data_IF_737461740194
#
_entry.id   IF_737461740194
#
_cell.length_a   1.000
_cell.length_b   1.000
_cell.length_c   1.000
_cell.angle_alpha   90.00
_cell.angle_beta   90.00
_cell.angle_gamma   90.00
#
_symmetry.space_group_name_H-M   'P 1'
#
loop_
_entity.id
_entity.type
_entity.pdbx_description
1 polymer ?
#
# COMPACT_ATOMS: atom_id res chain seq x y z
N UNK A 1 47.90 -10.68 0.41
CA UNK A 1 46.68 -11.35 0.88
C UNK A 1 45.63 -9.75 1.04
N UNK A 2 46.18 -9.39 2.18
CA UNK A 2 45.05 -8.11 2.14
C UNK A 2 44.66 -7.15 1.17
N UNK A 3 45.19 -6.86 0.55
CA UNK A 3 44.85 -6.03 -1.02
C UNK A 3 43.60 -6.45 -1.67
N UNK A 4 43.69 -8.24 -1.47
CA UNK A 4 42.54 -8.95 -2.06
C UNK A 4 41.47 -8.81 -1.68
N UNK A 5 41.35 -8.70 -0.08
CA UNK A 5 40.29 -8.82 0.65
C UNK A 5 39.38 -7.12 0.78
N UNK A 6 40.52 -6.21 0.47
CA UNK A 6 39.70 -4.55 0.59
C UNK A 6 39.44 -4.38 -0.72
N UNK A 7 40.03 -4.75 -1.76
CA UNK A 7 39.19 -4.87 -3.68
C UNK A 7 37.66 -5.44 -3.40
N UNK A 8 37.88 -6.71 -3.14
CA UNK A 8 36.70 -7.12 -2.97
C UNK A 8 35.24 -6.78 -2.15
N UNK A 9 35.92 -6.19 -0.84
CA UNK A 9 34.95 -5.63 0.32
C UNK A 9 34.63 -4.05 -0.37
N UNK A 10 35.03 -3.67 -0.96
CA UNK A 10 35.25 -1.94 -1.79
C UNK A 10 33.97 -2.75 -3.05
N UNK A 11 34.68 -3.42 -3.71
CA UNK A 11 33.37 -3.67 -4.85
C UNK A 11 31.94 -4.20 -4.15
N UNK A 12 31.64 -5.05 -2.96
CA UNK A 12 30.53 -5.65 -2.56
C UNK A 12 29.56 -3.87 -2.00
N UNK A 13 30.68 -3.14 -1.45
CA UNK A 13 29.88 -2.05 -0.72
C UNK A 13 29.42 -1.39 -1.72
N UNK A 14 29.90 -1.10 -3.17
CA UNK A 14 29.48 -0.43 -4.13
C UNK A 14 28.49 -1.06 -4.73
N UNK A 15 28.53 -2.44 -5.23
CA UNK A 15 27.40 -3.26 -5.33
C UNK A 15 25.80 -3.20 -4.25
N UNK A 16 26.02 -3.20 -3.04
CA UNK A 16 25.13 -2.41 -2.41
C UNK A 16 24.25 -1.64 -2.36
N UNK A 17 25.08 -1.13 -3.01
CA UNK A 17 24.57 1.17 -2.79
C UNK A 17 23.77 0.95 -3.78
N UNK A 18 24.20 0.52 -4.89
CA UNK A 18 23.89 0.50 -5.99
C UNK A 18 22.36 -0.41 -6.16
N UNK A 19 22.19 -1.75 -5.53
CA UNK A 19 21.08 -1.83 -5.47
C UNK A 19 20.33 -1.65 -4.49
N UNK A 20 20.15 -0.92 -3.78
CA UNK A 20 19.82 0.20 -2.71
C UNK A 20 18.79 0.90 -3.05
N UNK A 21 19.52 1.77 -4.34
CA UNK A 21 19.59 3.13 -4.63
C UNK A 21 18.45 2.57 -5.80
N UNK A 22 18.45 1.92 -6.81
CA UNK A 22 17.95 1.13 -7.37
C UNK A 22 16.41 0.24 -7.38
N UNK A 23 16.56 0.46 -5.69
CA UNK A 23 15.14 -0.21 -4.96
C UNK A 23 14.59 0.69 -4.52
N UNK A 24 14.51 1.90 -4.57
CA UNK A 24 14.16 3.53 -4.49
C UNK A 24 13.44 3.60 -5.88
N UNK A 25 12.64 2.76 -5.85
CA UNK A 25 11.35 2.84 -6.75
C UNK A 25 11.28 4.43 -7.74
N UNK A 26 11.92 3.84 -9.20
CA UNK A 26 12.02 4.73 -10.21
C UNK A 26 11.00 5.83 -10.16
N UNK A 27 10.86 7.14 -10.98
CA UNK A 27 9.81 8.05 -11.22
C UNK A 27 8.73 7.45 -11.78
N UNK A 28 8.42 6.26 -12.44
CA UNK A 28 7.56 5.60 -12.79
C UNK A 28 6.94 4.95 -11.92
N UNK A 29 7.32 4.47 -10.41
CA UNK A 29 6.62 3.91 -9.60
C UNK A 29 6.33 4.56 -8.18
N UNK A 30 7.13 5.79 -8.41
CA UNK A 30 6.61 7.03 -7.32
C UNK A 30 5.54 8.24 -7.89
N UNK A 31 5.65 8.54 -9.16
CA UNK A 31 4.32 8.52 -10.11
C UNK A 31 3.70 7.47 -9.97
N UNK A 32 3.14 6.69 -9.01
CA UNK A 32 2.18 5.98 -9.30
C UNK A 32 0.85 5.66 -10.09
N UNK A 33 0.77 4.93 -10.89
CA UNK A 33 0.02 5.06 -12.14
C UNK A 33 -1.57 4.98 -11.58
N UNK A 34 -2.02 6.01 -11.62
CA UNK A 34 -3.14 6.30 -12.10
C UNK A 34 -3.76 5.27 -13.06
N UNK A 35 -2.86 4.77 -13.82
CA UNK A 35 -2.92 3.44 -14.72
C UNK A 35 -3.56 2.41 -14.12
N UNK A 36 -4.60 2.62 -13.31
CA UNK A 36 -5.71 1.59 -12.81
C UNK A 36 -5.31 0.21 -13.20
N UNK A 37 -4.54 -0.88 -12.73
CA UNK A 37 -4.51 -2.09 -13.29
C UNK A 37 -5.89 -2.66 -13.86
N UNK A 38 -5.99 -3.19 -15.15
CA UNK A 38 -7.36 -3.47 -15.37
C UNK A 38 -7.33 -5.27 -15.21
N UNK A 39 -6.63 -5.44 -14.80
CA UNK A 39 -7.16 -7.20 -14.15
C UNK A 39 -7.08 -7.27 -12.76
N UNK A 40 -7.28 -6.24 -11.47
CA UNK A 40 -7.13 -6.33 -9.94
C UNK A 40 -8.68 -6.18 -9.98
N UNK A 41 -9.47 -7.16 -9.24
CA UNK A 41 -10.85 -6.97 -9.19
C UNK A 41 -11.16 -5.88 -8.41
N UNK A 42 -10.50 -5.58 -7.74
CA UNK A 42 -10.90 -3.99 -6.97
C UNK A 42 -11.21 -2.41 -7.85
N UNK A 43 -10.93 -3.23 -8.95
CA UNK A 43 -11.38 -1.94 -10.56
C UNK A 43 -12.07 -2.87 -11.07
N UNK A 44 -12.74 -4.06 -11.30
CA UNK A 44 -13.78 -4.28 -11.88
C UNK A 44 -15.28 -3.00 -11.63
N UNK A 45 -16.24 -3.22 -12.77
CA UNK A 45 -17.02 -2.28 -13.05
C UNK A 45 -18.18 -3.00 -11.66
N UNK A 46 -18.67 -2.16 -10.69
CA UNK A 46 -19.29 -2.10 -9.99
C UNK A 46 -20.14 -3.06 -10.25
N UNK A 47 -20.80 -3.86 -10.34
CA UNK A 47 -22.15 -4.73 -10.67
C UNK A 47 -23.20 -4.08 -9.73
N UNK A 48 -23.05 -3.33 -8.82
CA UNK A 48 -23.79 -2.57 -8.13
C UNK A 48 -24.79 -1.38 -8.91
N UNK A 49 -25.80 -1.20 -8.93
CA UNK A 49 -26.80 -0.10 -9.78
C UNK A 49 -25.55 1.29 -9.04
N UNK A 50 -26.08 2.26 -9.65
CA UNK A 50 -25.95 3.42 -8.93
C UNK A 50 -25.49 3.67 -7.46
N UNK A 51 -24.72 4.02 -6.66
CA UNK A 51 -24.95 3.95 -5.75
C UNK A 51 -25.98 5.21 -5.49
N UNK A 52 -27.28 5.13 -4.47
CA UNK A 52 -27.80 5.91 -4.26
C UNK A 52 -27.38 7.20 -3.60
N UNK A 53 -27.80 8.50 -3.21
CA UNK A 53 -27.80 9.90 -2.60
C UNK A 53 -27.13 9.31 -1.44
N UNK A 54 -25.99 9.19 -1.19
CA UNK A 54 -25.16 8.96 0.49
C UNK A 54 -26.41 9.60 1.72
N UNK A 55 -26.68 8.00 2.08
CA UNK A 55 -27.33 7.93 3.39
C UNK A 55 -26.01 8.10 4.97
N UNK A 56 -26.88 8.43 5.77
CA UNK A 56 -26.33 8.42 6.88
C UNK A 56 -26.79 6.98 7.43
N UNK A 57 -25.70 6.57 7.83
CA UNK A 57 -26.20 4.89 8.26
C UNK A 57 -26.11 4.69 9.61
N UNK A 58 -25.88 5.92 10.82
CA UNK A 58 -25.66 5.71 12.19
C UNK A 58 -26.53 7.26 12.43
N UNK A 59 -28.28 7.00 12.09
CA UNK A 59 -28.79 8.45 12.05
C UNK A 59 -28.55 8.91 13.72
N UNK A 60 -28.25 7.99 14.30
CA UNK A 60 -28.40 8.36 16.78
C UNK A 60 -26.94 7.50 16.76
N UNK A 61 -26.00 8.67 16.78
CA UNK A 61 -24.34 8.18 17.05
C UNK A 61 -24.43 7.51 18.20
N UNK A 62 -25.46 7.80 19.54
CA UNK A 62 -25.56 7.06 20.87
C UNK A 62 -25.71 5.46 20.45
N UNK A 63 -26.99 5.51 20.26
CA UNK A 63 -27.64 3.69 20.12
C UNK A 63 -26.30 2.97 19.09
N UNK A 64 -25.77 3.73 18.03
CA UNK A 64 -24.37 3.02 17.10
C UNK A 64 -23.10 2.27 18.31
N UNK A 65 -22.23 3.29 19.10
CA UNK A 65 -21.58 3.68 20.28
C UNK A 65 -22.25 2.75 21.00
N UNK A 66 -23.29 2.18 21.52
CA UNK A 66 -23.68 1.43 22.26
C UNK A 66 -23.94 0.02 21.62
N UNK A 67 -24.15 -0.16 20.57
CA UNK A 67 -23.91 -1.20 20.21
C UNK A 67 -22.50 -1.90 19.94
N UNK A 68 -21.96 -1.20 19.49
CA UNK A 68 -20.45 -0.82 19.44
C UNK A 68 -19.43 -1.87 20.71
N UNK A 69 -20.25 -1.13 21.81
CA UNK A 69 -19.63 -1.47 23.26
C UNK A 69 -20.65 -2.87 23.53
N UNK A 70 -21.48 -3.50 23.41
CA UNK A 70 -21.89 -4.67 23.33
C UNK A 70 -21.32 -5.60 22.97
N UNK A 71 -21.02 -5.72 21.94
CA UNK A 71 -20.13 -6.68 20.81
C UNK A 71 -18.23 -6.98 21.27
N UNK A 72 -18.17 -6.22 22.10
CA UNK A 72 -16.99 -5.88 22.84
C UNK A 72 -17.00 -6.50 23.96
N UNK A 73 -18.31 -6.68 25.02
CA UNK A 73 -18.40 -6.89 25.96
C UNK A 73 -18.58 -8.63 26.16
N UNK A 74 -19.20 -9.44 24.71
CA UNK A 74 -18.49 -10.68 24.72
C UNK A 74 -17.33 -11.04 24.64
#
# INVERSE_FOLDING_TARGET
MATKVTRTAKVLSLVVITAGVAGCGTVKEKTAPCKRPANLTSYAPDSRQECGPMMHVNGDASAAFAAIDSMVAE
#
